data_IF_930048657993
#
_entry.id   IF_930048657993
#
_cell.length_a   1.000
_cell.length_b   1.000
_cell.length_c   1.000
_cell.angle_alpha   90.00
_cell.angle_beta   90.00
_cell.angle_gamma   90.00
#
_symmetry.space_group_name_H-M   'P 1'
#
loop_
_entity.id
_entity.type
_entity.pdbx_description
1 polymer ?
#
# COMPACT_ATOMS: atom_id res chain seq x y z
N UNK A 1 -75.31 1.58 -27.80
CA UNK A 1 -75.02 0.37 -28.25
C UNK A 1 -73.82 -0.48 -27.66
N UNK A 2 -73.43 -1.06 -27.81
CA UNK A 2 -72.47 -2.07 -27.09
C UNK A 2 -72.28 -3.05 -28.48
N UNK A 3 -70.93 -3.41 -29.05
CA UNK A 3 -70.76 -4.75 -29.12
C UNK A 3 -68.98 -4.80 -28.72
N UNK A 4 -68.80 -5.19 -28.34
CA UNK A 4 -67.09 -5.83 -28.06
C UNK A 4 -66.88 -6.98 -29.30
N UNK A 5 -65.47 -6.75 -29.58
CA UNK A 5 -64.95 -8.07 -30.26
C UNK A 5 -62.93 -7.83 -30.42
N UNK A 6 -62.48 -8.22 -30.49
CA UNK A 6 -61.70 -9.97 -29.63
C UNK A 6 -60.15 -9.52 -29.52
N UNK A 7 -59.48 -10.43 -28.79
CA UNK A 7 -58.33 -10.47 -28.21
C UNK A 7 -57.70 -11.60 -29.38
N UNK A 8 -56.15 -11.02 -29.52
CA UNK A 8 -55.76 -12.09 -29.50
C UNK A 8 -54.44 -12.11 -29.38
N UNK A 9 -54.09 -12.81 -28.43
CA UNK A 9 -52.67 -13.21 -27.75
C UNK A 9 -51.52 -13.22 -29.11
N UNK A 10 -50.69 -13.12 -29.71
CA UNK A 10 -49.43 -13.88 -30.05
C UNK A 10 -47.97 -13.42 -28.82
N UNK A 11 -47.98 -14.63 -28.37
CA UNK A 11 -46.78 -14.70 -27.36
C UNK A 11 -46.29 -15.66 -28.71
N UNK A 12 -44.74 -14.58 -29.15
CA UNK A 12 -43.85 -15.18 -29.76
C UNK A 12 -42.99 -15.32 -28.91
N UNK A 13 -42.38 -16.92 -28.37
CA UNK A 13 -41.21 -17.22 -27.76
C UNK A 13 -40.38 -17.52 -28.46
N UNK A 14 -39.28 -17.55 -28.94
CA UNK A 14 -38.47 -17.45 -30.02
C UNK A 14 -37.34 -17.20 -28.79
N UNK A 15 -36.42 -18.75 -28.29
CA UNK A 15 -35.68 -19.12 -27.96
C UNK A 15 -33.75 -18.45 -27.70
N UNK A 16 -33.56 -18.72 -26.63
CA UNK A 16 -31.68 -18.50 -26.77
C UNK A 16 -30.99 -18.38 -28.01
N UNK A 17 -30.09 -17.81 -27.95
CA UNK A 17 -28.36 -17.34 -28.40
C UNK A 17 -28.26 -16.63 -27.78
N UNK A 18 -27.27 -16.60 -26.91
CA UNK A 18 -26.47 -16.03 -26.24
C UNK A 18 -25.23 -15.78 -27.33
N UNK A 19 -25.59 -14.30 -27.23
CA UNK A 19 -24.25 -13.78 -28.11
C UNK A 19 -22.90 -13.72 -27.13
N UNK A 20 -22.17 -14.51 -27.77
CA UNK A 20 -20.48 -14.75 -27.52
C UNK A 20 -20.38 -13.55 -26.49
N UNK A 21 -19.72 -13.95 -25.26
CA UNK A 21 -18.82 -13.41 -24.32
C UNK A 21 -17.37 -12.79 -25.25
N UNK A 22 -17.33 -11.73 -25.85
CA UNK A 22 -15.90 -11.37 -25.69
C UNK A 22 -15.25 -11.30 -24.90
N UNK A 23 -14.29 -12.34 -24.38
CA UNK A 23 -13.50 -12.05 -23.63
C UNK A 23 -12.32 -11.52 -23.63
N UNK A 24 -12.28 -10.37 -23.38
CA UNK A 24 -10.84 -9.66 -23.49
C UNK A 24 -10.15 -10.13 -21.65
N UNK A 25 -9.53 -10.75 -22.31
CA UNK A 25 -8.98 -10.71 -20.91
C UNK A 25 -7.78 -9.42 -21.03
N UNK A 26 -7.86 -8.57 -20.62
CA UNK A 26 -6.97 -7.26 -20.43
C UNK A 26 -7.13 -7.31 -18.27
N UNK A 27 -7.05 -8.51 -17.71
CA UNK A 27 -6.51 -8.54 -16.31
C UNK A 27 -5.56 -7.93 -16.47
N UNK A 28 -4.61 -7.35 -15.71
CA UNK A 28 -3.41 -7.05 -15.67
C UNK A 28 -2.94 -7.88 -14.35
N UNK A 29 -1.50 -8.60 -14.50
CA UNK A 29 -1.60 -9.63 -13.36
C UNK A 29 -1.73 -8.98 -11.88
N UNK A 30 -2.74 -9.85 -11.39
CA UNK A 30 -3.21 -9.25 -9.79
C UNK A 30 -1.64 -9.81 -8.88
N UNK A 31 -0.68 -9.05 -9.10
CA UNK A 31 0.24 -9.17 -7.91
C UNK A 31 -0.50 -9.23 -6.75
N UNK A 32 -0.80 -10.59 -6.36
CA UNK A 32 -0.70 -10.93 -4.46
C UNK A 32 0.54 -10.69 -3.59
N UNK A 33 0.47 -9.82 -3.08
CA UNK A 33 1.77 -10.02 -1.72
C UNK A 33 1.57 -11.31 -1.18
N UNK A 34 2.65 -11.83 -1.91
CA UNK A 34 2.92 -13.26 -1.24
C UNK A 34 4.09 -12.83 -0.74
N UNK A 35 4.00 -12.24 0.54
CA UNK A 35 5.86 -12.69 1.34
C UNK A 35 5.93 -14.14 1.81
N UNK A 36 6.79 -13.96 1.24
CA UNK A 36 7.47 -15.20 1.16
C UNK A 36 7.51 -15.37 -0.41
N UNK A 37 8.32 -14.41 -0.92
CA UNK A 37 9.34 -15.18 -2.19
C UNK A 37 10.44 -15.43 -0.96
N UNK A 38 11.22 -16.36 -1.76
CA UNK A 38 12.50 -17.42 -0.93
C UNK A 38 13.55 -16.57 -1.64
N UNK A 39 14.13 -15.81 -0.29
CA UNK A 39 15.38 -15.02 -0.77
C UNK A 39 16.57 -16.38 -1.13
N UNK A 40 16.16 -16.66 -2.54
CA UNK A 40 17.09 -17.26 -3.28
C UNK A 40 17.28 -16.07 -4.40
N UNK A 41 18.58 -15.55 -4.30
CA UNK A 41 19.79 -14.92 -5.18
C UNK A 41 19.08 -15.06 -6.74
N UNK A 42 18.43 -14.62 -7.12
CA UNK A 42 18.50 -14.58 -8.75
C UNK A 42 17.35 -13.42 -9.44
N UNK A 43 17.88 -12.32 -9.54
CA UNK A 43 17.79 -11.43 -10.68
C UNK A 43 16.12 -11.22 -10.64
N UNK A 44 15.50 -10.31 -9.95
CA UNK A 44 14.94 -9.07 -10.49
C UNK A 44 15.76 -8.13 -10.47
N UNK A 45 16.95 -8.02 -11.61
CA UNK A 45 17.81 -6.71 -11.49
C UNK A 45 16.97 -5.53 -11.38
N UNK A 46 17.49 -5.01 -10.32
CA UNK A 46 16.74 -3.61 -10.37
C UNK A 46 17.46 -2.56 -11.33
N UNK A 47 16.85 -1.70 -11.99
CA UNK A 47 17.63 -1.36 -13.05
C UNK A 47 17.04 -0.16 -12.70
N UNK A 48 17.94 1.07 -12.66
CA UNK A 48 17.93 2.49 -12.13
C UNK A 48 17.05 3.05 -13.43
N UNK A 49 16.22 3.89 -12.59
CA UNK A 49 15.18 4.58 -12.99
C UNK A 49 15.23 6.04 -12.94
N UNK A 50 14.53 7.02 -13.90
CA UNK A 50 14.09 8.75 -13.64
C UNK A 50 12.50 8.41 -13.20
N UNK A 51 12.28 8.98 -12.14
CA UNK A 51 10.87 9.35 -11.40
C UNK A 51 10.67 10.40 -12.08
N UNK A 52 10.98 11.63 -12.49
CA UNK A 52 10.60 13.04 -12.49
C UNK A 52 11.61 13.64 -12.95
N UNK A 53 11.40 15.01 -13.59
CA UNK A 53 12.56 15.80 -14.06
C UNK A 53 13.97 16.03 -13.06
N UNK A 54 14.70 15.78 -13.54
CA UNK A 54 16.20 15.89 -12.60
C UNK A 54 16.07 14.73 -10.94
N UNK A 55 15.27 13.69 -10.90
CA UNK A 55 14.79 12.61 -10.04
C UNK A 55 15.34 11.09 -10.49
N UNK A 56 16.36 10.65 -10.20
CA UNK A 56 16.64 9.03 -10.05
C UNK A 56 16.88 8.14 -9.66
N UNK A 57 16.63 6.69 -9.62
CA UNK A 57 16.29 6.20 -8.34
C UNK A 57 17.09 5.12 -8.83
N UNK A 58 18.16 4.57 -7.56
CA UNK A 58 19.40 3.79 -8.08
C UNK A 58 19.27 2.74 -6.97
N UNK A 59 19.62 1.47 -7.19
CA UNK A 59 19.66 0.19 -6.25
C UNK A 59 21.00 0.60 -5.77
N UNK A 60 20.86 0.16 -4.41
CA UNK A 60 22.69 0.58 -3.47
C UNK A 60 23.17 -0.22 -2.31
N UNK A 61 21.51 -0.90 -1.97
CA UNK A 61 22.89 -2.53 -1.15
C UNK A 61 21.16 -3.04 -0.16
N UNK A 62 21.59 -3.62 0.75
CA UNK A 62 20.81 -3.99 2.22
C UNK A 62 20.99 -2.82 3.36
N UNK A 63 19.87 -2.63 4.05
CA UNK A 63 19.64 -1.97 5.13
C UNK A 63 19.43 -3.02 6.39
N UNK A 64 20.08 -3.30 7.60
CA UNK A 64 19.87 -3.87 8.83
C UNK A 64 19.49 -2.80 9.46
N UNK A 65 18.09 -3.15 10.59
CA UNK A 65 17.58 -2.79 12.02
C UNK A 65 17.51 -3.75 12.68
N UNK A 66 18.17 -3.88 13.83
CA UNK A 66 17.67 -4.80 14.89
C UNK A 66 16.54 -5.74 15.00
N UNK A 67 15.27 -5.32 14.70
CA UNK A 67 14.43 -5.85 14.22
C UNK A 67 14.02 -5.89 12.97
N UNK A 68 14.39 -5.52 11.77
CA UNK A 68 14.02 -5.17 10.44
C UNK A 68 15.16 -5.40 9.15
N UNK A 69 14.81 -6.15 8.47
CA UNK A 69 15.87 -6.19 7.29
C UNK A 69 15.84 -5.96 5.87
N UNK A 70 16.32 -4.76 5.37
CA UNK A 70 15.11 -4.90 3.71
C UNK A 70 16.41 -4.71 2.81
N UNK A 71 16.50 -4.19 1.45
CA UNK A 71 17.43 -3.79 0.49
C UNK A 71 16.45 -2.14 0.45
N UNK A 72 17.32 -1.36 0.12
CA UNK A 72 17.04 -0.08 0.04
C UNK A 72 17.70 0.63 -1.16
N UNK A 73 17.28 1.57 -1.83
CA UNK A 73 17.25 2.23 -2.97
C UNK A 73 18.09 4.13 -2.73
N UNK A 74 18.32 4.97 -3.16
CA UNK A 74 18.25 5.54 -3.11
C UNK A 74 17.79 6.64 -4.36
N UNK A 75 17.13 8.20 -3.88
CA UNK A 75 16.84 9.24 -4.78
C UNK A 75 17.28 9.95 -4.46
N UNK A 76 17.89 10.71 -6.16
CA UNK A 76 19.20 11.60 -6.31
C UNK A 76 18.52 12.76 -6.70
N UNK A 77 18.81 13.83 -6.33
CA UNK A 77 17.73 15.23 -7.99
C UNK A 77 19.22 15.60 -8.33
N UNK A 78 19.26 15.66 -9.22
CA UNK A 78 20.56 16.18 -10.23
C UNK A 78 21.92 15.73 -10.01
N UNK A 79 21.71 14.97 -9.48
CA UNK A 79 23.09 13.89 -8.74
C UNK A 79 23.57 14.16 -7.13
N UNK A 80 22.76 14.86 -6.53
CA UNK A 80 22.30 15.25 -5.13
C UNK A 80 21.56 14.31 -4.12
N UNK A 81 21.99 13.53 -3.11
CA UNK A 81 21.30 12.47 -2.25
C UNK A 81 19.97 12.97 -1.84
N UNK A 82 18.70 12.60 -2.06
CA UNK A 82 17.72 13.66 -1.54
C UNK A 82 17.11 12.62 -0.13
N UNK A 83 17.02 11.41 -0.46
CA UNK A 83 16.12 10.41 0.05
C UNK A 83 16.98 8.66 0.10
N UNK A 84 17.17 8.30 1.03
CA UNK A 84 17.08 6.79 1.29
C UNK A 84 15.64 6.20 1.54
N UNK A 85 15.87 5.05 0.25
CA UNK A 85 14.13 4.82 0.42
C UNK A 85 13.87 3.11 0.84
N UNK A 86 12.94 2.17 1.30
CA UNK A 86 13.02 0.78 0.97
C UNK A 86 12.79 0.96 0.07
N UNK A 87 13.34 -0.39 -0.79
CA UNK A 87 12.89 -0.80 -1.80
C UNK A 87 11.71 -2.13 -2.07
N UNK A 88 10.93 -2.79 -0.29
CA UNK A 88 10.24 -3.68 -0.62
C UNK A 88 8.50 -2.63 -0.46
N UNK A 89 8.75 -1.49 -0.01
CA UNK A 89 8.02 -0.52 -0.21
C UNK A 89 7.39 -0.04 -1.62
N UNK A 90 8.86 0.89 -2.25
CA UNK A 90 8.90 1.25 -3.14
C UNK A 90 8.93 2.52 -3.32
N UNK A 91 8.75 3.34 -4.25
CA UNK A 91 7.69 4.62 -4.79
C UNK A 91 6.31 4.27 -5.06
N UNK A 92 5.71 4.76 -4.55
CA UNK A 92 4.17 4.56 -4.85
C UNK A 92 3.77 5.89 -5.57
N UNK A 93 3.36 5.87 -6.89
CA UNK A 93 2.87 7.51 -7.49
C UNK A 93 0.97 7.15 -6.99
N UNK A 94 0.96 8.31 -6.72
CA UNK A 94 -0.53 9.01 -6.15
C UNK A 94 -1.29 9.10 -7.24
N UNK A 95 -0.11 10.07 -7.89
CA UNK A 95 -0.62 11.43 -9.40
C UNK A 95 0.02 11.33 -10.39
N UNK A 96 -0.04 12.70 -11.00
CA UNK A 96 1.54 12.76 -11.53
C UNK A 96 1.91 13.42 -11.23
N UNK A 97 1.89 14.55 -10.30
CA UNK A 97 2.74 15.28 -9.29
C UNK A 97 2.93 14.49 -7.59
N UNK A 98 2.53 13.86 -7.30
CA UNK A 98 2.17 13.04 -5.96
C UNK A 98 2.91 11.85 -5.61
N UNK A 99 3.70 11.33 -4.91
CA UNK A 99 4.28 10.27 -4.84
C UNK A 99 4.92 9.65 -3.57
N UNK A 100 4.56 8.66 -3.06
CA UNK A 100 4.40 8.41 -1.04
C UNK A 100 5.57 7.19 -1.52
N UNK A 101 6.19 6.89 -0.02
CA UNK A 101 7.45 6.28 -0.16
C UNK A 101 7.43 6.04 1.62
N UNK A 102 7.92 4.88 1.60
CA UNK A 102 8.69 5.00 3.24
C UNK A 102 10.51 4.86 2.93
N UNK A 103 11.14 5.82 4.18
CA UNK A 103 12.54 6.59 4.08
C UNK A 103 13.25 5.23 4.96
N UNK A 104 14.28 5.27 4.40
CA UNK A 104 15.38 4.36 5.47
C UNK A 104 16.32 5.31 5.72
N UNK A 105 16.46 5.39 7.19
CA UNK A 105 17.27 6.73 7.63
C UNK A 105 18.19 5.79 8.09
N UNK A 106 19.61 6.18 7.75
CA UNK A 106 21.03 5.51 7.77
C UNK A 106 21.83 6.06 9.04
N UNK A 107 22.11 5.21 10.11
CA UNK A 107 22.69 5.27 11.27
C UNK A 107 24.18 5.24 11.26
N UNK A 108 24.59 5.18 9.76
CA UNK A 108 26.01 4.78 9.75
C UNK A 108 26.39 3.44 8.94
N UNK A 109 27.66 3.19 8.44
CA UNK A 109 27.72 1.94 7.83
C UNK A 109 27.70 0.65 8.57
N UNK A 110 27.25 -0.30 8.53
CA UNK A 110 27.38 -1.61 8.96
C UNK A 110 28.66 -2.46 8.89
N UNK A 111 29.70 -2.67 10.29
CA UNK A 111 30.55 -3.82 10.24
C UNK A 111 30.25 -5.10 10.28
N UNK A 112 28.67 -5.55 10.15
CA UNK A 112 28.38 -7.02 9.94
C UNK A 112 29.30 -7.91 8.75
N UNK A 113 29.99 -8.75 9.23
CA UNK A 113 30.91 -9.68 8.87
C UNK A 113 29.85 -10.89 8.08
N UNK A 114 29.12 -11.44 8.62
CA UNK A 114 27.75 -12.35 8.09
C UNK A 114 26.84 -11.66 6.46
N UNK A 115 26.93 -10.28 6.56
CA UNK A 115 25.99 -9.46 5.76
C UNK A 115 27.20 -9.77 4.73
N UNK A 116 28.00 -9.00 4.67
CA UNK A 116 29.31 -8.87 3.78
C UNK A 116 29.91 -10.26 3.38
N UNK A 117 30.14 -11.49 4.27
CA UNK A 117 29.97 -13.08 3.38
C UNK A 117 29.28 -13.49 2.05
N UNK A 118 27.79 -13.02 2.75
CA UNK A 118 26.77 -13.52 2.12
C UNK A 118 26.23 -12.58 0.62
N UNK A 119 27.54 -11.72 0.43
CA UNK A 119 27.74 -11.11 -0.60
C UNK A 119 26.96 -9.59 -0.75
N UNK A 120 26.76 -9.12 0.56
CA UNK A 120 26.07 -7.88 0.55
C UNK A 120 27.17 -6.67 0.55
N UNK A 121 27.37 -6.14 -0.71
CA UNK A 121 28.91 -4.72 -0.50
C UNK A 121 28.56 -3.80 -0.28
N UNK A 122 26.88 -3.38 0.47
CA UNK A 122 26.42 -1.78 0.33
C UNK A 122 25.46 -1.95 1.45
N UNK A 123 25.79 -2.25 2.99
CA UNK A 123 25.23 -2.79 3.85
C UNK A 123 25.56 -1.61 5.07
N UNK A 124 24.04 -0.79 5.27
CA UNK A 124 24.10 -0.02 6.22
C UNK A 124 23.47 -0.07 7.47
N UNK A 125 23.56 0.17 8.88
CA UNK A 125 22.95 0.22 9.51
C UNK A 125 21.77 1.25 9.18
N UNK A 126 20.45 1.16 9.44
CA UNK A 126 19.31 1.84 9.45
C UNK A 126 17.89 2.03 10.66
N UNK A 127 17.06 2.69 9.77
CA UNK A 127 15.71 2.58 10.25
C UNK A 127 14.81 2.67 9.46
N UNK A 128 13.81 1.82 9.78
CA UNK A 128 12.73 1.65 8.56
C UNK A 128 11.45 2.50 9.52
N UNK A 129 11.13 3.70 8.93
CA UNK A 129 9.98 4.16 9.89
C UNK A 129 9.16 5.08 8.84
N UNK A 130 10.23 6.55 8.88
CA UNK A 130 9.20 7.64 8.24
C UNK A 130 8.37 7.53 6.58
N UNK A 131 7.40 7.40 6.69
CA UNK A 131 6.64 7.71 5.20
C UNK A 131 6.50 9.24 5.33
N UNK A 132 6.80 9.20 3.79
CA UNK A 132 6.70 10.56 3.18
C UNK A 132 5.43 10.66 1.80
N UNK A 133 4.79 11.79 1.67
CA UNK A 133 4.67 12.19 0.38
C UNK A 133 5.24 13.47 -0.11
N UNK A 134 5.54 13.20 -0.97
CA UNK A 134 6.46 14.22 -2.25
C UNK A 134 5.42 14.48 -3.16
N UNK A 135 5.02 16.09 -2.81
CA UNK A 135 4.12 16.76 -3.92
C UNK A 135 4.52 17.98 -4.58
N UNK A 136 4.82 17.96 -5.60
CA UNK A 136 5.23 19.34 -6.74
C UNK A 136 6.88 19.04 -5.79
N UNK A 137 7.66 18.37 -5.72
CA UNK A 137 8.96 18.36 -5.10
C UNK A 137 9.16 18.47 -4.05
N UNK A 138 8.40 19.03 -3.33
CA UNK A 138 7.99 19.48 -1.46
C UNK A 138 7.73 17.89 -0.45
N UNK A 139 8.71 18.00 0.57
CA UNK A 139 8.80 16.43 1.04
C UNK A 139 7.79 16.76 2.53
N UNK A 140 6.69 15.98 2.93
CA UNK A 140 6.22 16.07 3.89
C UNK A 140 5.92 14.53 4.93
N UNK A 141 6.25 14.41 5.85
CA UNK A 141 5.80 13.38 7.07
C UNK A 141 4.32 13.00 6.81
N UNK A 142 4.01 11.41 6.22
CA UNK A 142 2.61 11.03 6.43
C UNK A 142 2.32 11.70 7.86
N UNK A 143 2.83 11.48 8.79
CA UNK A 143 2.49 11.35 10.07
C UNK A 143 1.95 12.84 10.64
N UNK A 144 2.38 13.48 10.09
CA UNK A 144 1.66 15.16 9.78
C UNK A 144 0.21 15.76 9.26
N UNK A 145 0.01 14.68 8.50
CA UNK A 145 -1.07 15.08 7.71
C UNK A 145 -1.83 13.76 7.90
N UNK A 146 -1.74 12.86 8.72
CA UNK A 146 -3.21 11.71 8.50
C UNK A 146 -2.76 11.12 10.07
N UNK A 147 -3.70 11.64 10.53
CA UNK A 147 -4.19 11.37 12.04
C UNK A 147 -3.73 9.75 12.67
N UNK A 148 -3.45 9.74 13.68
CA UNK A 148 -3.14 8.60 14.39
C UNK A 148 -2.21 7.63 13.21
N UNK A 149 -1.87 8.03 12.61
CA UNK A 149 -0.81 7.37 11.61
C UNK A 149 0.55 6.80 12.45
N UNK A 150 0.62 4.94 12.74
CA UNK A 150 1.50 5.10 13.27
C UNK A 150 2.57 4.15 12.00
N UNK A 151 3.65 4.88 11.79
CA UNK A 151 5.04 4.07 10.45
C UNK A 151 4.92 2.69 10.81
N UNK A 152 5.07 2.15 11.92
CA UNK A 152 5.87 1.29 12.15
C UNK A 152 3.98 0.02 11.57
N UNK A 153 3.10 0.51 12.32
CA UNK A 153 2.05 -0.80 12.64
C UNK A 153 0.83 -0.13 11.35
N UNK A 154 0.90 0.92 10.80
CA UNK A 154 -0.38 1.40 9.72
C UNK A 154 -0.58 0.77 8.47
N UNK A 155 1.00 0.14 8.28
CA UNK A 155 0.84 -0.76 6.82
C UNK A 155 0.07 -0.24 5.73
N UNK A 156 0.55 1.46 5.39
CA UNK A 156 -0.75 1.53 4.42
C UNK A 156 0.08 1.27 2.95
N UNK A 157 -1.32 1.62 1.75
CA UNK A 157 -1.10 1.05 1.26
C UNK A 157 -1.79 2.34 -0.05
N UNK A 158 -1.74 2.25 -1.73
CA UNK A 158 -2.34 3.39 -2.43
C UNK A 158 -3.16 2.08 -3.36
N UNK A 159 -4.25 3.03 -3.34
CA UNK A 159 -5.69 2.29 -4.13
C UNK A 159 -6.24 3.61 -4.51
N UNK A 160 -6.38 3.65 -6.25
CA UNK A 160 -7.14 4.70 -6.77
C UNK A 160 -7.07 6.34 -6.06
N UNK A 161 -5.60 6.55 -6.21
CA UNK A 161 -5.29 8.22 -6.22
C UNK A 161 -5.39 8.02 -4.21
N UNK A 162 -5.66 7.37 -3.53
CA UNK A 162 -5.70 7.50 -2.07
C UNK A 162 -5.02 6.76 -1.45
N UNK A 163 -4.58 6.85 0.15
CA UNK A 163 -3.75 6.16 0.89
C UNK A 163 -4.70 5.26 1.79
N UNK A 164 -4.66 4.08 1.57
CA UNK A 164 -5.62 3.53 2.89
C UNK A 164 -4.68 3.02 3.83
N UNK A 165 -5.09 3.02 5.03
CA UNK A 165 -4.23 2.58 6.57
C UNK A 165 -4.62 2.07 7.75
N UNK A 166 -4.13 1.07 8.59
CA UNK A 166 -4.68 1.23 10.26
C UNK A 166 -4.59 2.47 10.84
N UNK A 167 -5.73 3.01 11.73
CA UNK A 167 -5.46 4.21 12.14
C UNK A 167 -5.36 3.56 13.57
N UNK A 168 -4.40 3.64 14.02
CA UNK A 168 -3.94 3.16 15.28
C UNK A 168 -3.88 4.83 16.59
N UNK A 169 -4.84 5.02 17.39
CA UNK A 169 -5.35 5.53 18.40
C UNK A 169 -5.12 5.38 19.65
N UNK A 170 -4.04 5.37 20.77
CA UNK A 170 -4.28 5.15 22.06
C UNK A 170 -5.28 5.49 22.65
N UNK A 171 -6.08 4.80 23.67
CA UNK A 171 -6.59 5.96 24.50
C UNK A 171 -7.10 5.71 25.24
N UNK A 172 -6.37 5.19 26.39
CA UNK A 172 -5.49 4.72 27.53
C UNK A 172 -4.09 4.78 28.08
N UNK A 173 -3.68 5.13 29.13
CA UNK A 173 -2.29 4.76 29.82
C UNK A 173 -2.03 3.33 29.70
N UNK A 174 -3.00 2.51 29.47
CA UNK A 174 -2.48 0.68 29.72
C UNK A 174 -2.10 0.34 28.69
N UNK A 175 -2.27 1.26 28.07
CA UNK A 175 -2.13 1.10 26.09
C UNK A 175 -2.77 0.40 25.47
N UNK A 176 -3.98 -0.10 25.62
CA UNK A 176 -4.99 -0.06 24.88
C UNK A 176 -5.09 0.92 23.24
N UNK A 177 -5.49 0.03 22.23
CA UNK A 177 -5.65 0.81 21.25
C UNK A 177 -6.99 1.07 21.01
N UNK A 178 -7.40 1.79 20.25
CA UNK A 178 -8.53 2.12 19.13
C UNK A 178 -8.05 1.74 17.57
N UNK A 179 -8.35 0.34 16.58
CA UNK A 179 -7.79 0.35 15.72
C UNK A 179 -9.25 0.61 14.51
N UNK A 180 -8.47 1.27 13.70
CA UNK A 180 -9.76 1.58 12.89
C UNK A 180 -9.17 1.94 11.02
N UNK A 181 -10.08 1.08 10.06
CA UNK A 181 -9.74 1.25 8.70
C UNK A 181 -9.72 2.95 8.52
N UNK A 182 -8.43 3.47 8.35
CA UNK A 182 -8.84 4.52 7.16
C UNK A 182 -8.49 5.08 5.84
N UNK A 183 -8.88 5.83 5.47
CA UNK A 183 -9.06 6.43 3.89
C UNK A 183 -8.49 7.48 4.15
N UNK A 184 -6.95 8.06 3.31
CA UNK A 184 -6.93 9.95 3.38
C UNK A 184 -6.82 9.93 1.84
N UNK A 185 -7.21 11.03 1.92
CA UNK A 185 -7.28 11.38 0.15
C UNK A 185 -6.57 12.78 0.05
N UNK A 186 -5.55 12.48 -0.77
CA UNK A 186 -4.94 14.05 -0.97
C UNK A 186 -4.93 15.50 -1.41
N UNK A 187 -6.27 15.13 -2.19
CA UNK A 187 -6.64 16.02 -3.07
C UNK A 187 -7.50 17.25 -2.22
N UNK A 188 -8.00 16.49 -1.04
CA UNK A 188 -9.10 17.20 0.12
C UNK A 188 -8.07 17.20 1.54
N UNK A 189 -7.37 16.66 1.31
CA UNK A 189 -6.62 16.51 2.81
C UNK A 189 -6.90 16.37 3.74
N UNK A 190 -8.04 15.56 3.62
CA UNK A 190 -9.07 14.94 4.76
C UNK A 190 -8.89 13.55 4.58
N UNK A 191 -8.89 12.80 6.35
CA UNK A 191 -8.85 11.21 6.44
C UNK A 191 -10.47 11.09 7.12
N UNK A 192 -11.34 9.79 6.39
CA UNK A 192 -12.06 9.47 6.89
C UNK A 192 -11.48 7.78 7.15
N UNK A 193 -12.41 7.45 8.58
CA UNK A 193 -12.47 6.83 9.02
C UNK A 193 -13.16 5.50 9.75
N UNK A 194 -12.94 4.25 9.68
CA UNK A 194 -14.06 3.31 10.37
C UNK A 194 -13.37 2.26 11.59
N UNK A 195 -14.15 2.62 12.95
CA UNK A 195 -14.03 2.16 13.93
C UNK A 195 -13.81 0.28 13.51
N UNK A 196 -12.71 -0.62 13.80
CA UNK A 196 -13.01 -2.00 13.84
C UNK A 196 -13.06 -2.50 15.36
N UNK A 197 -11.84 -2.11 15.59
CA UNK A 197 -11.52 -3.15 17.49
C UNK A 197 -11.01 -1.98 18.23
N UNK A 198 -10.70 -2.55 19.43
CA UNK A 198 -9.94 -2.11 20.64
C UNK A 198 -8.75 -3.33 20.41
N UNK A 199 -7.48 -2.85 20.70
CA UNK A 199 -6.22 -4.08 20.39
C UNK A 199 -5.18 -3.45 21.10
N UNK A 200 -4.69 -4.46 22.12
CA UNK A 200 -3.44 -3.92 22.77
C UNK A 200 -2.21 -4.68 21.75
N UNK A 201 -1.35 -3.94 21.32
CA UNK A 201 0.05 -4.12 20.51
C UNK A 201 0.90 -4.99 21.23
N UNK A 202 1.05 -6.33 21.40
CA UNK A 202 2.47 -6.27 22.32
C UNK A 202 3.69 -7.10 21.17
N UNK A 203 4.35 -5.79 20.43
CA UNK A 203 4.73 -7.02 19.85
C UNK A 203 5.34 -6.52 19.04
N UNK A 204 6.94 -6.84 18.14
CA UNK A 204 7.70 -5.63 17.49
C UNK A 204 7.30 -6.32 16.26
N UNK A 205 6.12 -6.89 15.85
CA UNK A 205 5.98 -7.63 14.15
C UNK A 205 5.61 -6.06 13.30
N UNK A 206 5.81 -5.33 12.56
CA UNK A 206 5.39 -4.75 11.61
C UNK A 206 4.77 -4.89 10.37
N UNK A 207 4.51 -6.24 10.30
CA UNK A 207 3.45 -7.20 9.84
C UNK A 207 2.08 -7.57 10.66
N UNK A 208 2.13 -6.78 11.83
CA UNK A 208 0.98 -7.45 12.61
C UNK A 208 -0.91 -6.88 12.27
N UNK A 209 -0.41 -6.06 11.45
CA UNK A 209 -1.62 -5.45 10.69
C UNK A 209 -1.01 -5.92 9.22
N UNK A 210 -1.75 -6.93 8.19
CA UNK A 210 -1.84 -6.88 7.06
C UNK A 210 -1.65 -5.28 6.66
N UNK A 211 -1.59 -5.16 5.15
CA UNK A 211 -1.71 -4.15 4.05
C UNK A 211 -2.83 -4.20 3.58
N UNK A 212 -3.69 -3.63 3.60
CA UNK A 212 -4.90 -2.96 2.97
C UNK A 212 -5.27 -3.72 1.38
N UNK A 213 -6.39 -4.44 0.56
CA UNK A 213 -5.99 -4.58 -0.13
C UNK A 213 -7.21 -4.99 -1.35
N UNK A 214 -7.05 -4.32 -2.09
CA UNK A 214 -8.25 -4.46 -3.29
C UNK A 214 -8.88 -5.50 -3.89
N UNK A 215 -9.94 -6.20 -4.04
CA UNK A 215 -10.13 -7.29 -4.89
C UNK A 215 -11.75 -6.95 -5.42
N UNK A 216 -11.84 -7.41 -6.68
CA UNK A 216 -13.44 -7.06 -7.37
C UNK A 216 -14.10 -5.76 -6.62
N UNK A 217 -13.01 -4.74 -7.27
CA UNK A 217 -13.51 -3.49 -6.86
C UNK A 217 -14.01 -3.02 -5.33
N UNK A 218 -14.04 -3.86 -4.01
CA UNK A 218 -14.30 -3.56 -2.64
C UNK A 218 -12.62 -3.52 -2.14
N UNK A 219 -12.53 -2.86 -1.38
CA UNK A 219 -11.28 -2.62 -0.43
C UNK A 219 -11.41 -3.66 0.82
N UNK A 220 -10.48 -3.95 1.41
CA UNK A 220 -9.95 -4.58 2.30
C UNK A 220 -9.27 -4.36 3.59
N UNK A 221 -10.34 -4.26 4.79
CA UNK A 221 -9.00 -4.64 5.93
C UNK A 221 -9.25 -5.74 6.62
N UNK A 222 -8.36 -6.27 6.30
CA UNK A 222 -8.22 -8.03 7.13
C UNK A 222 -7.30 -7.91 8.27
N UNK A 223 -7.71 -7.84 9.67
CA UNK A 223 -6.95 -7.71 11.19
C UNK A 223 -5.83 -8.86 11.00
N UNK A 224 -6.19 -10.05 9.94
CA UNK A 224 -5.42 -11.12 9.91
C UNK A 224 -6.02 -12.19 11.34
N UNK A 225 -6.50 -11.63 11.60
CA UNK A 225 -7.13 -12.35 13.41
C UNK A 225 -8.33 -12.37 13.35
N UNK A 226 -9.10 -12.91 12.14
CA UNK A 226 -10.97 -13.11 11.85
C UNK A 226 -11.74 -11.11 11.95
N UNK A 227 -11.47 -10.86 11.98
CA UNK A 227 -11.82 -9.30 11.82
C UNK A 227 -11.70 -9.08 10.30
N UNK A 228 -12.97 -8.63 9.40
CA UNK A 228 -12.64 -8.15 8.31
C UNK A 228 -13.62 -7.14 7.84
N UNK A 229 -13.08 -5.72 7.47
CA UNK A 229 -13.99 -4.60 7.21
C UNK A 229 -14.25 -4.69 5.43
N UNK A 230 -15.00 -4.53 4.87
CA UNK A 230 -15.29 -4.54 3.44
C UNK A 230 -15.97 -2.85 3.17
N UNK A 231 -15.33 -2.16 1.93
CA UNK A 231 -15.43 -0.66 1.80
C UNK A 231 -15.73 -1.04 0.09
N UNK A 232 -16.83 0.05 -0.47
CA UNK A 232 -16.71 0.53 -1.76
C UNK A 232 -15.58 0.95 -2.05
N UNK A 233 -15.28 1.66 -3.35
CA UNK A 233 -14.37 2.57 -3.96
C UNK A 233 -14.50 3.76 -3.36
N UNK A 234 -15.26 3.96 -2.96
CA UNK A 234 -16.06 5.45 -2.00
C UNK A 234 -15.73 5.37 -0.68
N UNK A 235 -15.18 4.04 -0.01
CA UNK A 235 -14.95 3.69 1.41
C UNK A 235 -16.40 4.09 2.14
N UNK A 236 -17.61 3.72 1.13
CA UNK A 236 -18.66 3.15 2.31
C UNK A 236 -18.53 1.71 2.65
N UNK A 237 -19.40 1.59 3.78
CA UNK A 237 -18.84 0.18 4.72
C UNK A 237 -19.79 -0.97 3.88
N UNK A 238 -19.61 -2.16 3.50
CA UNK A 238 -20.39 -2.74 2.74
C UNK A 238 -20.92 -3.93 3.61
N UNK A 239 -22.10 -4.45 3.55
CA UNK A 239 -22.30 -5.26 4.27
C UNK A 239 -22.60 -6.82 3.49
#
# INVERSE_FOLDING_TARGET
MKIPIYISCIILVVGCKSKDKLSVKDSLPQIKPTIIDKINTGTTLFKPYKLKDGFMVTDTGYADAVVMGGTYAVITLNGALVDTIDKGFGINKINDNMYFYQVVSSNGPLEDIQLKASGYKNTINATFGEYKILTNGKKQKFSDIAPDFNYYFSSPYIINNKIYYWQIKQVDSSGINEISAAEYDPSTKNTRSHFIQKDFIETDDNNYFPYPYIQNDTIYFDTGRGKQMKFSKDFNLLN
#
